data_IF_107684936920
#
_entry.id   IF_107684936920
#
_cell.length_a   1.000
_cell.length_b   1.000
_cell.length_c   1.000
_cell.angle_alpha   90.00
_cell.angle_beta   90.00
_cell.angle_gamma   90.00
#
_symmetry.space_group_name_H-M   'P 1'
#
loop_
_entity.id
_entity.type
_entity.pdbx_description
1 polymer ?
#
# COMPACT_ATOMS: atom_id res chain seq x y z
N UNK A 1 25.36 -11.92 -3.44
CA UNK A 1 25.80 -10.58 -4.84
C UNK A 1 25.01 -9.51 -4.07
N UNK A 2 25.97 -8.43 -4.40
CA UNK A 2 25.39 -6.70 -4.18
C UNK A 2 24.03 -6.63 -5.33
N UNK A 3 23.25 -6.68 -4.27
CA UNK A 3 22.00 -5.85 -5.08
C UNK A 3 22.23 -4.28 -5.03
N UNK A 4 21.87 -4.24 -6.35
CA UNK A 4 21.99 -2.53 -7.17
C UNK A 4 20.82 -2.18 -5.97
N UNK A 5 21.51 -0.60 -5.25
CA UNK A 5 20.30 0.29 -4.58
C UNK A 5 19.63 0.27 -5.85
N UNK A 6 17.93 -0.09 -5.49
CA UNK A 6 17.24 0.59 -5.94
C UNK A 6 16.20 1.88 -5.18
N UNK A 7 15.89 2.62 -6.01
CA UNK A 7 14.87 3.41 -6.22
C UNK A 7 13.55 3.28 -6.13
N UNK A 8 12.34 1.95 -5.75
CA UNK A 8 11.34 1.82 -6.04
C UNK A 8 9.90 2.56 -5.30
N UNK A 9 8.74 2.78 -5.70
CA UNK A 9 7.63 3.24 -5.04
C UNK A 9 6.33 2.63 -5.22
N UNK A 10 5.39 2.66 -4.75
CA UNK A 10 4.59 2.16 -4.47
C UNK A 10 3.62 3.12 -4.21
N UNK A 11 2.76 3.35 -5.67
CA UNK A 11 1.53 3.79 -5.54
C UNK A 11 0.46 3.40 -5.42
N UNK A 12 -0.21 4.10 -4.05
CA UNK A 12 -1.83 2.87 -3.95
C UNK A 12 -3.04 3.89 -3.57
N UNK A 13 -4.13 3.43 -3.39
CA UNK A 13 -4.88 4.03 -3.23
C UNK A 13 -5.59 3.72 -1.37
N UNK A 14 -4.90 3.22 -1.37
CA UNK A 14 -5.10 2.42 0.27
C UNK A 14 -3.72 2.48 1.34
N UNK A 15 -3.05 3.21 2.17
CA UNK A 15 -2.21 2.87 2.77
C UNK A 15 -2.42 3.14 4.39
N UNK A 16 -1.80 2.79 5.55
CA UNK A 16 -1.82 3.44 6.70
C UNK A 16 -2.72 4.81 6.70
N UNK A 17 -3.38 5.09 7.55
CA UNK A 17 -4.11 3.57 9.14
C UNK A 17 -5.22 2.95 8.32
N UNK A 18 -5.09 2.35 7.29
CA UNK A 18 -6.78 1.93 6.83
C UNK A 18 -5.63 0.33 6.88
N UNK A 19 -6.94 -0.50 7.93
CA UNK A 19 -6.56 -2.20 7.90
C UNK A 19 -7.48 -2.55 6.87
N UNK A 20 -6.56 -3.13 6.21
CA UNK A 20 -6.90 -3.60 4.88
C UNK A 20 -5.55 -5.03 5.03
N UNK A 21 -5.96 -6.32 3.85
CA UNK A 21 -5.51 -6.90 3.59
C UNK A 21 -4.21 -6.35 2.40
N UNK A 22 -4.50 -5.38 1.82
CA UNK A 22 -3.64 -4.39 0.92
C UNK A 22 -2.94 -3.85 1.53
N UNK A 23 -2.91 -3.13 2.41
CA UNK A 23 -2.20 -2.17 3.42
C UNK A 23 -0.63 -2.99 3.84
N UNK A 24 -1.56 -4.48 4.08
CA UNK A 24 -0.30 -5.57 4.75
C UNK A 24 0.49 -5.83 4.15
N UNK A 25 -0.35 -5.81 2.68
CA UNK A 25 1.01 -6.82 1.87
C UNK A 25 1.65 -5.55 1.57
N UNK A 26 1.44 -4.58 1.13
CA UNK A 26 1.85 -3.40 0.72
C UNK A 26 3.31 -2.58 1.78
N UNK A 27 2.87 -2.63 3.32
CA UNK A 27 4.21 -2.86 4.47
C UNK A 27 4.64 -3.52 4.65
N UNK A 28 4.51 -4.95 3.83
CA UNK A 28 5.52 -5.84 4.37
C UNK A 28 6.33 -6.40 3.02
N UNK A 29 5.70 -5.89 1.84
CA UNK A 29 6.76 -5.28 0.82
C UNK A 29 7.93 -4.62 1.06
N UNK A 30 7.22 -3.09 1.69
CA UNK A 30 8.10 -1.86 1.74
C UNK A 30 9.38 -2.55 2.81
N UNK A 31 9.14 -3.33 3.79
CA UNK A 31 10.24 -3.51 5.10
C UNK A 31 10.87 -4.73 4.05
N UNK A 32 10.48 -5.40 3.76
CA UNK A 32 11.65 -6.21 2.85
C UNK A 32 12.36 -5.72 1.23
N UNK A 33 11.87 -4.42 1.20
CA UNK A 33 12.91 -3.83 0.16
C UNK A 33 13.61 -2.92 0.91
N UNK A 34 13.06 -2.19 1.75
CA UNK A 34 14.24 -1.84 2.78
C UNK A 34 15.52 -2.21 3.19
N UNK A 35 15.24 -3.46 3.78
CA UNK A 35 15.71 -4.40 4.38
C UNK A 35 16.64 -4.81 3.52
N UNK A 36 16.54 -5.63 2.20
CA UNK A 36 17.88 -5.44 1.04
C UNK A 36 18.10 -4.17 0.53
N UNK A 37 18.45 -3.30 1.68
CA UNK A 37 18.83 -1.89 1.22
C UNK A 37 18.58 -0.91 -0.14
N UNK A 38 17.44 -0.97 -0.51
CA UNK A 38 16.67 -0.35 -1.42
C UNK A 38 16.09 0.78 -0.56
N UNK A 39 16.17 2.04 -1.70
CA UNK A 39 15.00 3.16 -1.22
C UNK A 39 13.35 3.03 -1.40
N UNK A 40 12.52 3.30 -0.37
CA UNK A 40 11.28 3.14 -0.77
C UNK A 40 10.49 3.96 -0.57
N UNK A 41 9.69 4.48 -1.54
CA UNK A 41 8.60 5.88 -1.46
C UNK A 41 7.08 5.28 -1.46
N UNK A 42 6.33 5.65 -0.47
CA UNK A 42 5.13 5.26 -0.67
C UNK A 42 4.02 6.50 -0.98
N UNK A 43 3.59 6.78 -1.79
CA UNK A 43 2.51 7.73 -2.49
C UNK A 43 1.11 7.05 -2.37
N UNK A 44 0.39 7.56 -1.48
CA UNK A 44 -0.59 6.82 -0.75
C UNK A 44 -1.87 8.19 -0.91
N UNK A 45 -2.89 7.64 -0.35
CA UNK A 45 -4.16 8.26 0.08
C UNK A 45 -3.96 9.36 1.58
N UNK A 46 -4.59 10.90 1.31
CA UNK A 46 -4.65 11.30 2.16
C UNK A 46 -5.27 10.90 3.67
N UNK A 47 -4.71 11.23 4.55
CA UNK A 47 -5.11 10.47 6.21
C UNK A 47 -5.49 11.88 7.10
N UNK A 48 -6.29 12.35 6.89
CA UNK A 48 -6.53 13.17 8.12
C UNK A 48 -6.61 12.70 9.41
N UNK A 49 -5.77 13.79 10.34
CA UNK A 49 -5.21 13.59 11.45
C UNK A 49 -4.25 12.14 12.15
N UNK A 50 -4.22 11.80 11.09
CA UNK A 50 -3.01 10.66 11.07
C UNK A 50 -1.65 11.05 10.72
N UNK A 51 -0.63 10.89 11.13
CA UNK A 51 1.00 11.00 11.22
C UNK A 51 1.76 10.08 10.82
N UNK A 52 2.69 10.43 9.94
CA UNK A 52 3.26 9.04 9.50
C UNK A 52 4.35 8.91 10.26
N UNK A 53 4.81 7.83 10.80
CA UNK A 53 6.07 7.60 11.89
C UNK A 53 7.12 7.00 11.00
N UNK A 54 6.96 6.62 9.66
CA UNK A 54 7.79 6.30 8.91
C UNK A 54 8.38 7.59 7.73
N UNK A 55 9.81 7.31 7.28
CA UNK A 55 9.87 8.11 5.95
C UNK A 55 9.31 8.05 4.75
N UNK A 56 9.25 9.03 3.68
CA UNK A 56 8.99 8.82 1.99
C UNK A 56 7.76 8.25 2.45
N UNK A 57 6.58 9.38 2.81
CA UNK A 57 5.25 8.68 2.62
C UNK A 57 4.85 10.23 2.20
N UNK A 58 4.34 10.01 1.08
CA UNK A 58 3.37 11.24 0.35
C UNK A 58 2.18 11.16 0.11
N UNK A 59 1.38 12.08 0.84
CA UNK A 59 0.01 11.81 0.99
C UNK A 59 -0.65 12.88 -0.38
N UNK A 60 -1.65 12.17 -0.96
CA UNK A 60 -2.08 12.87 -2.52
C UNK A 60 -3.65 12.80 -1.93
N UNK A 61 -4.44 14.39 -2.13
CA UNK A 61 -5.92 14.60 -2.01
C UNK A 61 -6.68 12.73 -2.57
N UNK A 62 -7.46 12.61 -1.70
CA UNK A 62 -8.52 11.72 -2.23
C UNK A 62 -10.00 11.77 -1.67
N UNK A 63 -11.07 10.97 -2.60
CA UNK A 63 -11.90 11.19 -2.70
C UNK A 63 -12.68 9.69 -2.26
N UNK A 64 -13.17 9.72 -1.25
CA UNK A 64 -14.27 8.56 -0.48
C UNK A 64 -15.12 8.71 -1.94
N UNK A 65 -15.33 7.39 -2.76
CA UNK A 65 -16.25 6.89 -2.94
C UNK A 65 -16.68 6.14 -2.52
N UNK A 66 -18.56 6.45 -2.15
CA UNK A 66 -19.33 5.75 -1.62
C UNK A 66 -19.38 4.14 -1.72
N UNK A 67 -19.37 3.82 -3.04
CA UNK A 67 -19.60 2.77 -3.93
C UNK A 67 -18.68 1.69 -3.63
N UNK A 68 -18.49 0.67 -3.37
CA UNK A 68 -17.82 -0.52 -3.86
C UNK A 68 -18.61 -1.90 -4.19
N UNK A 69 -18.82 -1.65 -5.48
CA UNK A 69 -19.43 -2.91 -6.08
C UNK A 69 -18.60 -4.25 -6.21
N UNK A 70 -18.33 -5.05 -4.94
CA UNK A 70 -17.55 -5.69 -4.93
C UNK A 70 -18.88 -7.04 -5.36
N UNK A 71 -18.43 -7.62 -6.16
CA UNK A 71 -19.40 -9.11 -6.30
C UNK A 71 -19.14 -9.88 -5.37
N UNK A 72 -20.55 -10.66 -5.07
CA UNK A 72 -20.26 -11.70 -4.07
C UNK A 72 -20.34 -12.57 -5.22
N UNK A 73 -19.08 -13.49 -4.53
CA UNK A 73 -18.18 -14.92 -5.27
C UNK A 73 -19.34 -15.70 -4.88
N UNK A 74 -19.83 -16.54 -5.73
CA UNK A 74 -20.52 -17.87 -5.24
C UNK A 74 -19.64 -18.63 -5.77
N UNK A 75 -19.04 -19.79 -4.33
CA UNK A 75 -18.20 -20.47 -4.98
C UNK A 75 -18.86 -22.22 -5.42
N UNK A 76 -19.21 -22.11 -6.39
CA UNK A 76 -19.80 -23.39 -7.34
C UNK A 76 -18.91 -23.47 -8.26
N UNK A 77 -18.44 -24.63 -8.45
CA UNK A 77 -17.09 -24.89 -9.34
C UNK A 77 -18.40 -25.88 -9.81
N UNK A 78 -19.04 -25.79 -11.48
CA UNK A 78 -19.52 -26.35 -12.16
C UNK A 78 -18.94 -28.05 -12.72
N UNK A 79 -18.67 -29.23 -12.15
CA UNK A 79 -18.04 -30.35 -12.71
C UNK A 79 -18.35 -30.76 -13.88
#
# INVERSE_FOLDING_TARGET
MPKDRLHIAHFTNTYLPVMSGVVRSVTAFRQAQVDLGHNVFIFAQDAPKYKDDEPFIFRYPALNIPVRNYPVTIPVSPL
#
